data_IF_411976972275
#
_entry.id   IF_411976972275
#
_cell.length_a   1.000
_cell.length_b   1.000
_cell.length_c   1.000
_cell.angle_alpha   90.00
_cell.angle_beta   90.00
_cell.angle_gamma   90.00
#
_symmetry.space_group_name_H-M   'P 1'
#
loop_
_entity.id
_entity.type
_entity.pdbx_description
1 polymer ?
#
# COMPACT_ATOMS: atom_id res chain seq x y z
N UNK A 1 24.18 -94.26 61.24
CA UNK A 1 25.51 -93.13 60.92
C UNK A 1 25.68 -92.31 62.73
N UNK A 2 26.56 -92.03 62.72
CA UNK A 2 27.06 -91.26 63.97
C UNK A 2 27.11 -89.52 63.99
N UNK A 3 26.93 -88.96 64.90
CA UNK A 3 27.72 -87.62 65.39
C UNK A 3 26.32 -86.64 64.78
N UNK A 4 26.27 -85.54 65.54
CA UNK A 4 26.84 -84.63 66.86
C UNK A 4 26.99 -83.59 66.01
N UNK A 5 27.65 -82.54 66.44
CA UNK A 5 26.96 -81.60 67.44
C UNK A 5 27.37 -80.12 67.40
N UNK A 6 27.03 -79.68 68.38
CA UNK A 6 27.75 -78.01 68.79
C UNK A 6 26.96 -76.48 67.48
N UNK A 7 26.49 -75.42 67.96
CA UNK A 7 26.18 -74.59 69.09
C UNK A 7 26.95 -73.39 69.14
N UNK A 8 26.72 -72.55 69.67
CA UNK A 8 27.44 -70.59 70.46
C UNK A 8 26.66 -69.73 69.28
N UNK A 9 26.18 -69.30 70.46
CA UNK A 9 26.55 -67.78 71.23
C UNK A 9 27.53 -67.26 70.41
N UNK A 10 27.23 -65.64 70.00
CA UNK A 10 27.29 -64.65 71.22
C UNK A 10 27.00 -63.21 70.60
N UNK A 11 26.92 -61.80 70.80
CA UNK A 11 26.06 -61.69 71.91
C UNK A 11 26.02 -59.78 71.86
N UNK A 12 25.17 -58.77 71.49
CA UNK A 12 24.78 -57.74 71.92
C UNK A 12 25.70 -56.86 71.14
N UNK A 13 25.45 -55.47 70.61
CA UNK A 13 24.84 -54.23 71.60
C UNK A 13 24.20 -53.36 71.14
N UNK A 14 23.25 -52.61 71.81
CA UNK A 14 22.36 -51.45 71.21
C UNK A 14 22.67 -50.12 70.41
N UNK A 15 22.23 -49.47 70.15
CA UNK A 15 21.72 -47.65 70.60
C UNK A 15 20.62 -47.48 70.40
N UNK A 16 20.11 -46.90 71.19
CA UNK A 16 18.43 -45.89 70.96
C UNK A 16 18.69 -44.77 70.85
N UNK A 17 17.73 -43.67 69.73
CA UNK A 17 17.91 -42.32 70.03
C UNK A 17 16.18 -42.35 69.89
N UNK A 18 15.86 -40.96 69.94
CA UNK A 18 13.90 -40.90 70.42
C UNK A 18 13.65 -39.72 69.80
N UNK A 19 12.08 -39.62 69.89
CA UNK A 19 11.58 -38.61 69.74
C UNK A 19 11.21 -38.05 68.56
N UNK A 20 9.87 -37.24 68.69
CA UNK A 20 8.53 -37.88 68.66
C UNK A 20 7.14 -37.54 67.73
N UNK A 21 6.36 -37.11 68.17
CA UNK A 21 4.76 -37.29 67.60
C UNK A 21 4.55 -36.20 66.64
N UNK A 22 3.10 -36.37 66.34
CA UNK A 22 2.08 -35.32 65.69
C UNK A 22 1.70 -34.04 66.58
N UNK A 23 1.73 -32.98 66.02
CA UNK A 23 0.95 -32.25 66.06
C UNK A 23 0.52 -31.09 65.04
N UNK A 24 -0.63 -31.12 64.97
CA UNK A 24 -1.29 -30.46 64.04
C UNK A 24 -1.62 -29.22 64.53
N UNK A 25 -1.07 -27.96 63.35
CA UNK A 25 -1.50 -26.41 63.33
C UNK A 25 -2.07 -25.83 62.52
N UNK A 26 -3.09 -25.05 62.90
CA UNK A 26 -4.03 -24.65 61.92
C UNK A 26 -3.22 -23.52 60.96
N UNK A 27 -4.28 -23.60 59.95
CA UNK A 27 -4.32 -22.39 58.76
C UNK A 27 -4.11 -20.73 59.50
N UNK A 28 -3.25 -19.80 59.00
CA UNK A 28 -3.36 -18.40 59.03
C UNK A 28 -1.87 -17.76 58.05
N UNK A 29 -3.01 -17.12 57.09
CA UNK A 29 -1.81 -16.36 56.48
C UNK A 29 -2.01 -15.97 54.86
N UNK A 30 -2.66 -16.23 53.99
CA UNK A 30 -2.78 -16.26 52.46
C UNK A 30 -3.64 -15.29 52.65
N UNK A 31 -2.84 -13.65 52.77
CA UNK A 31 -3.43 -12.60 52.70
C UNK A 31 -2.45 -11.44 51.91
N UNK A 32 -0.99 -11.71 52.24
CA UNK A 32 -0.16 -10.63 52.05
C UNK A 32 0.38 -10.27 50.89
N UNK A 33 0.78 -11.36 50.19
CA UNK A 33 1.45 -11.72 49.04
C UNK A 33 1.14 -11.49 47.61
N UNK A 34 -0.24 -11.66 47.50
CA UNK A 34 -0.87 -10.86 45.98
C UNK A 34 -0.53 -9.30 45.68
N UNK A 35 -0.04 -8.60 46.47
CA UNK A 35 -0.01 -7.11 46.16
C UNK A 35 1.12 -6.60 45.13
N UNK A 36 2.65 -7.51 45.72
CA UNK A 36 3.33 -7.13 45.04
C UNK A 36 3.84 -7.34 43.45
N UNK A 37 2.53 -8.64 42.83
CA UNK A 37 2.91 -8.95 41.50
C UNK A 37 1.79 -8.65 40.34
N UNK A 38 1.34 -7.34 40.86
CA UNK A 38 0.25 -7.40 39.91
C UNK A 38 0.76 -5.22 39.31
N UNK A 39 1.66 -4.98 39.69
CA UNK A 39 2.50 -3.57 39.37
C UNK A 39 3.21 -3.68 38.60
N UNK A 40 3.50 -5.05 37.24
CA UNK A 40 4.80 -4.74 36.25
C UNK A 40 4.24 -5.23 34.54
N UNK A 41 2.62 -5.13 34.72
CA UNK A 41 1.75 -5.60 33.48
C UNK A 41 1.30 -4.48 32.86
N UNK A 42 1.78 -3.29 32.93
CA UNK A 42 1.02 -1.71 32.42
C UNK A 42 1.69 -1.11 31.62
N UNK A 43 2.57 -1.55 31.19
CA UNK A 43 3.21 -0.29 30.22
C UNK A 43 3.58 -1.37 28.71
N UNK A 44 3.01 -1.76 28.15
CA UNK A 44 3.06 -2.63 27.10
C UNK A 44 2.34 -1.26 26.13
N UNK A 45 2.64 -0.07 26.63
CA UNK A 45 2.11 1.25 25.40
C UNK A 45 2.84 0.75 23.87
N UNK A 46 1.43 0.31 23.34
CA UNK A 46 1.79 0.09 21.75
C UNK A 46 2.26 1.05 20.57
N UNK A 47 3.79 1.68 21.05
CA UNK A 47 4.22 2.17 20.34
C UNK A 47 3.94 1.38 18.49
N UNK A 48 2.71 2.52 17.98
CA UNK A 48 2.79 2.13 16.61
C UNK A 48 4.29 2.94 15.60
N UNK A 49 4.63 1.94 15.32
CA UNK A 49 6.28 2.06 14.98
C UNK A 49 5.90 1.95 13.40
N UNK A 50 6.00 3.71 13.04
CA UNK A 50 5.70 3.91 11.21
C UNK A 50 7.39 3.60 10.86
N UNK A 51 7.40 3.02 9.91
CA UNK A 51 8.65 2.96 9.25
C UNK A 51 8.48 3.30 7.91
N UNK A 52 9.14 4.77 7.29
CA UNK A 52 9.74 5.03 6.06
C UNK A 52 9.98 3.62 5.07
N UNK A 53 9.41 3.24 3.88
CA UNK A 53 9.89 3.07 3.28
C UNK A 53 10.52 3.97 1.76
N UNK A 54 11.48 3.58 1.42
CA UNK A 54 12.31 4.17 0.36
C UNK A 54 11.20 3.95 -0.77
N UNK A 55 10.64 4.93 -1.65
CA UNK A 55 9.53 5.11 -3.21
C UNK A 55 10.77 3.70 -4.00
N UNK A 56 11.83 4.18 -4.46
CA UNK A 56 12.46 3.40 -5.19
C UNK A 56 13.11 1.89 -4.76
N UNK A 57 11.97 1.36 -3.49
CA UNK A 57 12.17 0.12 -3.01
C UNK A 57 10.76 -0.78 -3.64
N UNK A 58 11.30 -1.76 -4.50
CA UNK A 58 9.92 -2.99 -4.81
C UNK A 58 9.70 -3.75 -3.42
N UNK A 59 8.49 -3.15 -2.85
CA UNK A 59 7.77 -4.04 -1.94
C UNK A 59 6.31 -4.79 -2.30
N UNK A 60 6.18 -5.56 -2.48
CA UNK A 60 4.84 -6.56 -2.79
C UNK A 60 4.16 -6.92 -1.77
N UNK A 61 3.00 -6.23 -0.59
CA UNK A 61 2.55 -7.15 -0.03
C UNK A 61 1.54 -8.11 0.14
N UNK A 62 0.63 -7.86 -0.93
CA UNK A 62 0.15 -8.93 -2.43
C UNK A 62 -0.14 -9.00 -3.50
N UNK A 63 -0.90 -9.07 -4.09
CA UNK A 63 -1.66 -9.03 -5.39
C UNK A 63 -2.62 -8.14 -5.94
N UNK A 64 -2.57 -7.17 -4.96
CA UNK A 64 -3.38 -5.64 -5.03
C UNK A 64 -2.25 -4.82 -6.27
N UNK A 65 -3.12 -3.61 -6.17
CA UNK A 65 -2.03 -2.20 -7.41
C UNK A 65 -1.03 -1.88 -6.08
N UNK A 66 0.17 -1.49 -6.62
CA UNK A 66 1.35 -0.60 -5.70
C UNK A 66 1.58 0.29 -6.52
N UNK A 67 2.62 1.02 -5.82
CA UNK A 67 3.35 2.05 -5.56
C UNK A 67 4.54 1.62 -7.65
N UNK A 68 4.68 0.95 -7.18
CA UNK A 68 5.69 0.24 -8.44
C UNK A 68 5.35 -0.28 -9.82
N UNK A 69 4.47 -0.47 -9.52
CA UNK A 69 2.81 -0.78 -11.10
C UNK A 69 2.62 0.10 -11.17
N UNK A 70 2.77 1.56 -10.25
CA UNK A 70 2.09 2.93 -10.62
C UNK A 70 3.47 3.71 -11.64
N UNK A 71 4.52 3.36 -11.03
CA UNK A 71 5.71 3.77 -11.62
C UNK A 71 6.09 3.18 -13.08
N UNK A 72 5.88 1.48 -12.80
CA UNK A 72 5.82 1.48 -14.51
C UNK A 72 5.05 1.36 -15.18
N UNK A 73 3.86 1.88 -15.03
CA UNK A 73 2.72 2.76 -16.06
C UNK A 73 2.58 3.82 -16.62
N UNK A 74 3.12 4.50 -15.79
CA UNK A 74 4.04 5.68 -15.83
C UNK A 74 4.51 6.12 -16.79
N UNK A 75 5.96 5.74 -16.35
CA UNK A 75 7.21 5.46 -17.56
C UNK A 75 7.01 4.61 -18.73
N UNK A 76 6.45 3.76 -18.70
CA UNK A 76 5.57 3.01 -20.18
C UNK A 76 5.16 4.05 -21.24
N UNK A 77 4.26 4.47 -20.37
CA UNK A 77 3.22 5.29 -21.25
C UNK A 77 3.90 6.77 -21.73
N UNK A 78 4.52 7.21 -20.96
CA UNK A 78 4.47 8.50 -20.97
C UNK A 78 6.23 8.46 -21.89
N UNK A 79 7.47 7.20 -22.07
CA UNK A 79 8.24 7.42 -23.03
C UNK A 79 7.35 6.88 -24.31
N UNK A 80 6.39 6.04 -24.33
CA UNK A 80 5.50 6.03 -25.78
C UNK A 80 5.29 7.00 -26.27
N UNK A 81 4.34 7.94 -25.68
CA UNK A 81 3.95 9.22 -26.14
C UNK A 81 5.41 10.27 -26.39
N UNK A 82 6.48 10.18 -25.51
CA UNK A 82 7.75 11.05 -26.21
C UNK A 82 7.99 10.15 -27.21
N UNK A 83 8.43 9.47 -27.53
CA UNK A 83 8.26 8.49 -28.61
C UNK A 83 7.63 8.23 -29.86
N UNK A 84 6.42 8.87 -29.56
CA UNK A 84 5.64 8.93 -30.88
C UNK A 84 5.58 10.19 -32.27
N UNK A 85 5.79 9.18 -33.64
CA UNK A 85 5.94 10.40 -34.36
C UNK A 85 4.58 11.21 -34.82
N UNK A 86 3.81 10.61 -34.46
CA UNK A 86 2.33 11.39 -34.94
C UNK A 86 2.22 12.76 -34.26
N UNK A 87 2.80 13.29 -33.27
CA UNK A 87 2.62 14.39 -32.83
C UNK A 87 3.97 15.37 -33.11
N UNK A 88 3.66 16.48 -34.06
CA UNK A 88 5.40 16.84 -34.08
C UNK A 88 4.72 18.30 -33.16
N UNK A 89 6.36 18.17 -32.03
CA UNK A 89 6.46 18.83 -31.00
C UNK A 89 7.73 20.27 -31.28
N UNK A 90 8.49 20.24 -32.13
CA UNK A 90 9.30 20.61 -32.53
C UNK A 90 9.02 22.57 -32.25
N UNK A 91 7.74 22.61 -33.10
CA UNK A 91 7.69 23.98 -34.12
C UNK A 91 7.01 24.61 -32.89
N UNK A 92 5.34 23.99 -32.59
CA UNK A 92 4.97 24.65 -31.74
C UNK A 92 3.88 23.14 -30.22
N UNK A 93 4.70 23.25 -29.20
CA UNK A 93 4.35 22.38 -28.24
C UNK A 93 2.90 22.51 -27.46
N UNK A 94 2.32 20.46 -27.92
CA UNK A 94 1.08 20.72 -27.97
C UNK A 94 0.53 21.27 -26.31
N UNK A 95 -0.69 21.62 -26.44
CA UNK A 95 -1.66 21.69 -25.27
C UNK A 95 -2.85 20.86 -24.70
N UNK A 96 -2.38 20.07 -23.99
CA UNK A 96 -3.10 19.08 -23.23
C UNK A 96 -4.35 19.47 -22.21
N UNK A 97 -5.25 18.91 -22.35
CA UNK A 97 -5.98 18.82 -21.42
C UNK A 97 -6.65 17.48 -20.92
N UNK A 98 -6.21 17.14 -19.39
CA UNK A 98 -6.40 15.66 -19.06
C UNK A 98 -7.63 15.51 -18.20
N UNK A 99 -8.46 14.73 -18.81
CA UNK A 99 -10.06 14.11 -18.15
C UNK A 99 -10.37 13.54 -16.86
N UNK A 100 -9.27 12.65 -17.34
CA UNK A 100 -8.87 11.59 -16.27
C UNK A 100 -8.69 10.09 -16.84
N UNK A 101 -8.69 9.37 -15.56
CA UNK A 101 -8.69 7.47 -16.20
C UNK A 101 -9.72 7.38 -15.13
N UNK A 102 -10.71 6.47 -16.22
CA UNK A 102 -12.05 5.90 -15.37
C UNK A 102 -11.54 4.40 -15.26
N UNK A 103 -11.75 4.26 -13.32
CA UNK A 103 -11.70 2.89 -12.75
C UNK A 103 -12.77 1.62 -13.02
N UNK A 104 -12.29 1.03 -13.96
CA UNK A 104 -12.81 -0.38 -14.14
C UNK A 104 -12.64 -1.61 -13.25
N UNK A 105 -11.34 -1.06 -12.22
CA UNK A 105 -11.38 -2.32 -11.54
C UNK A 105 -12.42 -2.69 -10.41
N UNK A 106 -11.98 -3.83 -9.23
CA UNK A 106 -12.85 -3.91 -8.18
C UNK A 106 -12.16 -3.22 -7.12
N UNK A 107 -10.84 -2.33 -7.20
CA UNK A 107 -10.38 -1.45 -6.09
C UNK A 107 -10.32 -0.07 -6.15
N UNK A 108 -10.29 0.26 -4.88
CA UNK A 108 -10.33 2.01 -5.15
C UNK A 108 -8.84 2.33 -5.63
N UNK A 109 -8.33 2.16 -6.88
CA UNK A 109 -6.86 3.05 -7.40
C UNK A 109 -7.08 4.49 -7.20
N UNK A 110 -6.17 5.24 -7.20
CA UNK A 110 -6.17 6.53 -7.15
C UNK A 110 -5.39 7.18 -8.88
N UNK A 111 -6.62 6.97 -9.50
CA UNK A 111 -6.32 7.27 -10.76
C UNK A 111 -5.51 8.54 -11.39
N UNK A 112 -6.25 9.59 -10.41
CA UNK A 112 -5.84 11.07 -10.66
C UNK A 112 -4.41 11.09 -10.49
N UNK A 113 -4.01 10.45 -9.78
CA UNK A 113 -2.10 9.87 -8.88
C UNK A 113 -1.53 9.91 -10.31
N UNK A 114 -1.77 9.10 -11.18
CA UNK A 114 -1.38 7.95 -12.44
C UNK A 114 -1.26 9.46 -13.28
N UNK A 115 -2.16 9.97 -13.55
CA UNK A 115 -2.23 10.81 -14.28
C UNK A 115 -1.73 12.53 -13.97
N UNK A 116 -1.84 12.63 -12.70
CA UNK A 116 -0.75 13.39 -12.51
C UNK A 116 0.86 13.75 -12.26
N UNK A 117 1.13 11.98 -12.35
CA UNK A 117 2.56 12.00 -12.51
C UNK A 117 3.18 11.81 -14.12
N UNK A 118 2.08 11.08 -15.43
CA UNK A 118 2.25 11.41 -16.18
C UNK A 118 2.86 12.50 -17.04
N UNK A 119 1.60 13.64 -16.41
CA UNK A 119 1.89 15.05 -16.80
C UNK A 119 2.90 15.65 -16.22
N UNK A 120 3.57 15.17 -14.61
CA UNK A 120 4.09 15.98 -14.53
C UNK A 120 5.57 15.09 -15.41
N UNK A 121 5.90 14.03 -15.83
CA UNK A 121 6.79 13.46 -16.90
C UNK A 121 6.35 14.42 -17.86
N UNK A 122 5.58 14.63 -18.61
CA UNK A 122 5.60 15.35 -19.95
C UNK A 122 5.73 16.69 -19.81
N UNK A 123 5.75 17.52 -18.73
CA UNK A 123 6.15 18.63 -18.07
C UNK A 123 7.54 18.55 -18.68
N UNK A 124 8.07 18.06 -17.32
CA UNK A 124 9.57 17.87 -17.43
C UNK A 124 10.63 17.81 -18.48
N UNK A 125 9.96 17.11 -19.74
CA UNK A 125 10.07 16.49 -20.91
C UNK A 125 10.67 18.33 -21.68
N UNK A 126 9.69 18.87 -21.49
CA UNK A 126 9.73 19.82 -22.00
C UNK A 126 8.72 19.78 -23.03
N UNK A 127 8.49 19.08 -23.88
CA UNK A 127 7.82 19.01 -25.16
C UNK A 127 5.98 19.34 -24.97
N UNK A 128 5.48 18.99 -24.00
CA UNK A 128 4.13 19.27 -23.80
C UNK A 128 3.63 21.10 -22.64
N UNK A 129 2.45 20.90 -23.30
CA UNK A 129 1.87 22.16 -22.29
C UNK A 129 0.76 21.57 -21.76
N UNK A 130 0.36 22.10 -20.40
CA UNK A 130 -1.25 21.65 -20.14
C UNK A 130 -2.05 22.79 -19.80
N UNK A 131 -3.60 22.70 -19.79
CA UNK A 131 -4.83 23.28 -19.29
C UNK A 131 -4.63 22.50 -17.78
N UNK A 132 -4.88 23.30 -16.71
CA UNK A 132 -4.71 22.98 -15.44
C UNK A 132 -6.41 23.09 -15.27
N UNK A 133 -7.19 21.88 -15.73
CA UNK A 133 -8.86 22.16 -15.84
C UNK A 133 -9.61 21.63 -14.16
N UNK A 134 -8.40 20.95 -13.26
CA UNK A 134 -8.92 21.60 -12.07
C UNK A 134 -9.16 22.66 -11.49
N UNK A 135 -8.73 23.96 -11.81
CA UNK A 135 -8.70 25.37 -11.63
C UNK A 135 -9.16 25.76 -12.42
N UNK A 136 -10.15 25.45 -13.35
CA UNK A 136 -11.23 26.51 -13.69
C UNK A 136 -11.97 27.42 -13.38
N UNK A 137 -12.63 27.07 -12.29
CA UNK A 137 -13.55 27.95 -11.28
C UNK A 137 -12.73 29.16 -10.60
N UNK A 138 -11.77 28.36 -10.08
CA UNK A 138 -11.02 29.58 -9.41
C UNK A 138 -10.30 30.22 -10.45
N UNK A 139 -10.36 30.15 -11.47
CA UNK A 139 -9.60 30.89 -12.14
C UNK A 139 -10.47 32.27 -13.02
N UNK A 140 -11.81 31.23 -12.92
CA UNK A 140 -13.08 32.28 -13.26
C UNK A 140 -13.30 33.25 -12.12
N UNK A 141 -13.15 33.07 -11.03
CA UNK A 141 -13.68 33.51 -9.74
C UNK A 141 -13.09 34.30 -9.29
N UNK A 142 -11.59 34.24 -9.54
CA UNK A 142 -10.29 35.53 -9.67
C UNK A 142 -10.43 36.59 -10.84
N UNK A 143 -11.03 36.44 -11.80
CA UNK A 143 -11.06 36.61 -12.97
C UNK A 143 -12.47 37.90 -12.53
N UNK A 144 -13.17 37.28 -12.25
CA UNK A 144 -14.81 37.76 -11.89
C UNK A 144 -14.44 39.17 -10.86
N UNK A 145 -14.02 38.49 -9.78
CA UNK A 145 -13.19 39.42 -8.56
C UNK A 145 -12.38 40.32 -9.05
N UNK A 146 -11.72 40.74 -10.08
CA UNK A 146 -11.07 41.52 -10.69
C UNK A 146 -11.95 42.93 -11.54
N UNK A 147 -12.67 41.82 -11.89
CA UNK A 147 -13.71 43.18 -12.76
C UNK A 147 -14.62 43.78 -11.83
N UNK A 148 -15.02 43.04 -10.43
CA UNK A 148 -15.69 43.49 -9.26
C UNK A 148 -15.55 44.89 -8.75
N UNK A 149 -14.71 45.95 -9.85
CA UNK A 149 -14.18 47.10 -9.17
C UNK A 149 -13.30 47.42 -8.30
N UNK A 150 -12.51 46.06 -7.59
CA UNK A 150 -11.73 46.18 -6.43
C UNK A 150 -10.27 46.21 -7.21
N UNK A 151 -9.81 45.52 -8.09
CA UNK A 151 -8.48 46.04 -9.23
C UNK A 151 -8.33 47.23 -10.31
N UNK A 152 -7.12 47.74 -10.28
CA UNK A 152 -6.83 48.78 -11.87
C UNK A 152 -7.34 48.43 -12.44
N UNK A 153 -7.68 48.73 -13.83
CA UNK A 153 -8.10 48.06 -14.97
C UNK A 153 -6.77 47.90 -16.20
N UNK A 154 -5.82 48.52 -15.48
CA UNK A 154 -4.33 47.74 -15.69
C UNK A 154 -3.30 46.68 -15.49
N UNK A 155 -4.17 46.12 -14.32
CA UNK A 155 -3.95 44.95 -13.59
C UNK A 155 -5.03 44.06 -13.78
N UNK A 156 -5.82 43.92 -14.77
CA UNK A 156 -7.08 42.87 -14.72
C UNK A 156 -6.41 42.09 -15.60
N UNK A 157 -6.71 40.81 -15.48
CA UNK A 157 -6.63 39.54 -17.07
C UNK A 157 -7.53 40.39 -17.86
N UNK A 158 -6.99 40.00 -19.39
CA UNK A 158 -7.84 40.27 -20.34
C UNK A 158 -8.57 39.11 -20.51
N UNK A 159 -10.37 39.32 -20.50
CA UNK A 159 -11.09 38.18 -20.94
C UNK A 159 -10.77 37.55 -22.27
N UNK A 160 -11.02 36.44 -22.72
CA UNK A 160 -10.77 35.46 -23.81
C UNK A 160 -9.38 34.96 -23.90
N UNK A 161 -8.58 35.28 -23.10
CA UNK A 161 -6.84 35.01 -23.13
C UNK A 161 -6.44 33.70 -22.73
N UNK A 162 -7.35 32.77 -22.17
CA UNK A 162 -7.20 31.58 -21.82
C UNK A 162 -6.87 30.32 -22.50
N UNK A 163 -5.87 29.76 -23.21
CA UNK A 163 -5.67 28.65 -23.69
C UNK A 163 -6.65 27.78 -24.31
N UNK A 164 -6.54 27.91 -25.28
CA UNK A 164 -7.31 26.24 -26.18
C UNK A 164 -6.31 25.23 -26.04
N UNK A 165 -7.10 23.87 -25.66
CA UNK A 165 -6.15 22.25 -25.66
C UNK A 165 -6.50 22.03 -27.01
N UNK A 166 -5.27 21.21 -28.11
CA UNK A 166 -5.08 21.06 -28.89
C UNK A 166 -5.72 19.02 -28.84
N UNK A 167 -5.13 18.75 -27.61
CA UNK A 167 -5.80 17.14 -27.56
C UNK A 167 -6.67 17.41 -26.39
N UNK A 168 -7.55 16.07 -25.83
CA UNK A 168 -7.34 15.50 -24.40
C UNK A 168 -6.89 14.33 -24.29
N UNK A 169 -6.27 14.55 -23.22
CA UNK A 169 -5.59 13.01 -22.46
C UNK A 169 -6.53 12.10 -21.53
N UNK A 170 -7.05 10.79 -22.12
CA UNK A 170 -8.11 10.24 -20.97
C UNK A 170 -7.76 8.53 -21.59
N UNK A 171 -8.32 8.17 -20.52
CA UNK A 171 -7.74 6.25 -20.72
C UNK A 171 -9.33 5.61 -19.39
N UNK A 172 -8.56 4.07 -19.41
CA UNK A 172 -9.13 3.52 -18.62
C UNK A 172 -8.36 2.26 -17.90
N UNK A 173 -8.65 2.07 -16.29
CA UNK A 173 -7.98 1.02 -15.41
C UNK A 173 -8.60 -0.12 -15.17
N UNK A 174 -8.84 -1.18 -16.07
CA UNK A 174 -9.34 -2.58 -15.41
C UNK A 174 -8.61 -3.69 -14.81
N UNK A 175 -9.46 -4.79 -14.44
CA UNK A 175 -8.80 -5.46 -13.83
C UNK A 175 -9.38 -6.36 -13.77
N UNK A 176 -8.70 -7.88 -13.83
CA UNK A 176 -9.13 -9.46 -13.87
C UNK A 176 -8.54 -10.12 -12.39
N UNK A 177 -9.48 -10.37 -11.52
CA UNK A 177 -8.78 -11.28 -10.28
C UNK A 177 -9.52 -13.06 -10.83
N UNK A 178 -8.29 -13.84 -10.86
CA UNK A 178 -8.88 -15.11 -10.80
C UNK A 178 -8.46 -15.69 -9.82
N UNK A 179 -9.30 -16.30 -8.18
CA UNK A 179 -8.65 -17.16 -7.18
C UNK A 179 -9.21 -18.54 -8.15
N UNK A 180 -8.13 -18.86 -7.60
CA UNK A 180 -7.90 -20.64 -7.41
C UNK A 180 -9.06 -21.62 -6.37
N UNK A 181 -9.80 -22.75 -7.31
CA UNK A 181 -10.73 -22.84 -6.78
C UNK A 181 -9.78 -24.15 -5.09
N UNK A 182 -10.89 -23.96 -3.92
CA UNK A 182 -10.79 -24.78 -3.12
C UNK A 182 -10.04 -26.24 -3.23
N UNK A 183 -9.12 -26.67 -3.93
CA UNK A 183 -8.80 -28.18 -4.23
C UNK A 183 -7.36 -28.42 -3.03
N UNK A 184 -7.90 -29.40 -2.49
CA UNK A 184 -6.81 -29.90 -1.36
C UNK A 184 -5.40 -29.65 -1.21
N UNK A 185 -4.89 -28.69 -0.96
CA UNK A 185 -3.54 -28.20 -1.21
C UNK A 185 -3.75 -26.84 -0.22
N UNK A 186 -2.66 -26.94 0.60
CA UNK A 186 -2.69 -25.98 1.93
C UNK A 186 -2.38 -24.36 1.36
N UNK A 187 -2.53 -23.93 0.21
CA UNK A 187 -2.23 -22.70 -0.08
C UNK A 187 -3.61 -22.54 -0.75
N UNK A 188 -3.64 -20.86 -0.92
CA UNK A 188 -4.86 -20.34 -1.28
C UNK A 188 -3.52 -19.23 -2.50
N UNK A 189 -4.13 -19.64 -3.42
CA UNK A 189 -3.84 -17.95 -4.87
C UNK A 189 -4.89 -17.32 -5.36
N UNK A 190 -4.10 -16.33 -5.54
CA UNK A 190 -4.69 -15.10 -6.48
C UNK A 190 -3.74 -14.27 -7.43
N UNK A 191 -4.49 -14.85 -8.35
CA UNK A 191 -4.01 -14.12 -9.47
C UNK A 191 -4.63 -12.61 -9.57
N UNK A 192 -4.56 -11.44 -9.88
CA UNK A 192 -4.62 -10.28 -10.51
C UNK A 192 -4.04 -10.00 -11.44
N UNK A 193 -4.62 -9.37 -12.67
CA UNK A 193 -4.21 -8.86 -14.04
C UNK A 193 -4.99 -7.04 -14.09
N UNK A 194 -3.99 -6.37 -13.98
CA UNK A 194 -4.55 -5.06 -14.23
C UNK A 194 -4.68 -4.67 -16.26
N UNK A 195 -4.57 -3.73 -16.53
CA UNK A 195 -4.73 -3.66 -17.96
C UNK A 195 -5.17 -1.55 -17.75
N UNK A 196 -3.88 -0.94 -18.46
CA UNK A 196 -4.12 0.40 -18.59
C UNK A 196 -4.31 1.00 -19.86
N UNK A 197 -5.29 1.15 -20.52
CA UNK A 197 -5.17 1.79 -21.52
C UNK A 197 -4.93 3.57 -21.27
N UNK A 198 -4.19 4.02 -22.12
CA UNK A 198 -4.29 6.20 -22.71
C UNK A 198 -4.44 6.06 -23.39
N UNK A 199 -4.90 6.78 -24.03
CA UNK A 199 -5.74 7.86 -25.47
C UNK A 199 -5.41 9.14 -25.36
N UNK A 200 -4.76 10.10 -26.46
CA UNK A 200 -4.49 11.16 -26.92
C UNK A 200 -5.06 11.79 -28.15
N UNK A 201 -6.51 12.32 -27.84
CA UNK A 201 -7.60 12.58 -28.76
C UNK A 201 -7.63 14.26 -29.35
N UNK A 202 -7.43 14.01 -30.70
CA UNK A 202 -7.40 15.59 -30.77
C UNK A 202 -8.63 16.50 -30.95
N UNK A 203 -8.36 17.33 -30.26
CA UNK A 203 -9.92 18.31 -29.80
C UNK A 203 -10.99 18.47 -31.35
N UNK A 204 -10.01 19.09 -32.22
CA UNK A 204 -10.86 19.93 -33.24
C UNK A 204 -11.45 18.69 -33.94
N UNK A 205 -10.56 17.41 -34.57
CA UNK A 205 -10.91 16.59 -35.51
C UNK A 205 -11.90 15.02 -34.43
N UNK A 206 -11.66 14.83 -33.29
CA UNK A 206 -12.01 13.55 -32.54
C UNK A 206 -11.47 12.38 -32.86
N UNK A 207 -10.07 12.62 -33.44
CA UNK A 207 -8.89 11.53 -34.04
C UNK A 207 -7.99 10.99 -32.76
N UNK A 208 -8.43 9.90 -32.77
CA UNK A 208 -7.02 9.47 -31.58
C UNK A 208 -5.98 9.23 -32.35
N UNK A 209 -5.16 10.58 -32.05
CA UNK A 209 -3.21 10.77 -32.68
C UNK A 209 -2.60 10.38 -31.95
N UNK A 210 -2.50 9.53 -30.75
CA UNK A 210 -1.89 8.27 -30.01
C UNK A 210 -2.53 7.81 -29.10
N UNK A 211 -2.08 6.52 -28.92
CA UNK A 211 -3.07 5.50 -27.81
C UNK A 211 -2.08 4.36 -27.53
N UNK A 212 -1.84 3.79 -26.00
CA UNK A 212 -1.41 2.90 -25.84
C UNK A 212 -1.70 2.53 -24.66
N UNK A 213 -0.80 1.10 -24.54
CA UNK A 213 -1.51 0.13 -23.00
C UNK A 213 -0.51 0.19 -22.24
N UNK A 214 -0.28 -0.54 -21.08
CA UNK A 214 -0.04 -1.45 -20.12
C UNK A 214 -0.22 -2.33 -19.46
N UNK A 215 0.16 -3.45 -19.44
CA UNK A 215 -0.24 -4.43 -18.72
C UNK A 215 0.21 -5.45 -17.63
N UNK A 216 -0.26 -5.16 -16.49
CA UNK A 216 0.64 -5.96 -15.04
C UNK A 216 -0.07 -6.91 -15.02
N UNK A 217 0.80 -8.36 -14.26
CA UNK A 217 0.44 -9.00 -13.80
C UNK A 217 0.94 -9.32 -12.25
N UNK A 218 0.21 -10.00 -11.55
CA UNK A 218 0.60 -10.06 -10.30
C UNK A 218 0.11 -11.49 -9.76
N UNK A 219 0.90 -12.62 -9.19
CA UNK A 219 -0.03 -13.49 -8.44
C UNK A 219 0.58 -13.05 -6.81
N UNK A 220 -0.58 -13.70 -5.86
CA UNK A 220 -0.30 -14.10 -4.56
C UNK A 220 -0.26 -15.65 -4.29
N UNK A 221 0.33 -15.80 -2.94
CA UNK A 221 0.26 -17.58 -2.52
C UNK A 221 -0.05 -17.39 -1.47
N UNK A 222 -1.07 -17.66 -0.24
CA UNK A 222 -0.76 -17.57 0.74
C UNK A 222 -0.53 -18.75 1.38
N UNK A 223 -0.03 -19.53 2.61
CA UNK A 223 -0.19 -20.59 3.14
C UNK A 223 -1.88 -20.92 4.02
N UNK A 224 -2.45 -21.74 3.83
CA UNK A 224 -3.29 -21.90 4.83
C UNK A 224 -3.40 -21.94 6.53
N UNK A 225 -2.20 -21.91 6.59
CA UNK A 225 -1.73 -22.82 7.76
C UNK A 225 -0.05 -22.01 8.31
N UNK A 226 -0.04 -20.97 8.96
CA UNK A 226 0.78 -20.30 9.42
C UNK A 226 1.22 -20.23 11.12
N UNK A 227 2.15 -20.20 11.26
CA UNK A 227 2.64 -19.74 13.22
C UNK A 227 3.53 -18.41 12.71
#
# INVERSE_FOLDING_TARGET
>A
MHHSSMSNFTTNIAAVSHKPSQVSRTTWGRCGQILAMGMIFSLLGACATTRSIDPESTTHYDASYDFSDKKEIVDSLTQSLLGSPSIPTETVKPIIVIYGIDNETSEHISTSGITDDIRLSLIKSGEYRFINRKQRANLQEEADYQYAGFVPPEQRVTEGRQLGADFILSGTLRSIEKKQPKQIRLSKRKLVYYSMNLELTNLETGEISWADNVEIARESSRPIIGW
#
